data_IF_201914715093
#
_entry.id   IF_201914715093
#
_cell.length_a   1.000
_cell.length_b   1.000
_cell.length_c   1.000
_cell.angle_alpha   90.00
_cell.angle_beta   90.00
_cell.angle_gamma   90.00
#
_symmetry.space_group_name_H-M   'P 1'
#
loop_
_entity.id
_entity.type
_entity.pdbx_description
1 polymer ?
#
# COMPACT_ATOMS: atom_id res chain seq x y z
N UNK A 1 -7.51 -12.26 5.41
CA UNK A 1 -7.23 -10.81 5.93
C UNK A 1 -7.67 -10.99 7.57
N UNK A 2 -6.29 -11.84 8.30
CA UNK A 2 -6.61 -11.61 10.34
C UNK A 2 -6.05 -10.28 10.35
N UNK A 3 -7.09 -9.96 11.80
CA UNK A 3 -6.44 -8.92 12.70
C UNK A 3 -5.30 -8.98 12.69
N UNK A 4 -4.44 -9.70 12.75
CA UNK A 4 -3.02 -9.69 12.94
C UNK A 4 -1.93 -9.66 11.99
N UNK A 5 -2.83 -9.80 10.94
CA UNK A 5 -2.50 -9.55 9.38
C UNK A 5 -2.50 -7.97 8.87
N UNK A 6 -3.36 -7.54 9.58
CA UNK A 6 -4.24 -5.62 9.55
C UNK A 6 -3.05 -5.21 10.56
N UNK A 7 -3.10 -5.55 11.79
CA UNK A 7 -2.07 -4.87 12.48
C UNK A 7 -0.49 -4.79 12.12
N UNK A 8 -0.34 -5.59 11.63
CA UNK A 8 1.13 -5.99 10.64
C UNK A 8 1.56 -5.05 9.48
N UNK A 9 0.83 -4.47 8.65
CA UNK A 9 0.80 -3.85 7.42
C UNK A 9 1.75 -2.89 7.62
N UNK A 10 2.07 -2.23 8.66
CA UNK A 10 2.93 -1.12 9.05
C UNK A 10 4.67 -1.92 9.19
N UNK A 11 4.56 -3.15 9.36
CA UNK A 11 5.59 -3.63 9.59
C UNK A 11 5.89 -5.13 8.86
N UNK A 12 5.65 -5.48 7.89
CA UNK A 12 5.24 -6.78 6.82
C UNK A 12 6.04 -7.87 7.47
N UNK A 13 7.57 -7.51 7.79
CA UNK A 13 8.66 -8.57 8.45
C UNK A 13 8.40 -9.24 9.40
N UNK A 14 7.40 -8.02 10.54
CA UNK A 14 7.37 -9.10 11.81
C UNK A 14 5.79 -10.03 11.68
N UNK A 15 4.81 -10.34 10.36
CA UNK A 15 4.08 -11.10 10.33
C UNK A 15 4.60 -12.13 9.83
N UNK A 16 4.56 -13.27 10.72
CA UNK A 16 4.30 -14.83 10.39
C UNK A 16 3.77 -15.32 9.50
N UNK A 17 2.13 -14.67 8.96
CA UNK A 17 1.40 -15.42 8.38
C UNK A 17 1.52 -14.52 6.26
N UNK A 18 2.24 -13.83 6.18
CA UNK A 18 2.56 -13.02 5.02
C UNK A 18 3.70 -14.03 4.56
N UNK A 19 3.80 -14.38 3.53
CA UNK A 19 4.60 -14.92 2.63
C UNK A 19 5.44 -14.14 2.29
N UNK A 20 6.63 -14.48 1.06
CA UNK A 20 7.69 -13.79 0.68
C UNK A 20 7.08 -13.05 -0.41
N UNK A 21 6.07 -13.55 -1.20
CA UNK A 21 5.33 -12.49 -2.43
C UNK A 21 4.44 -11.57 -1.77
N UNK A 22 3.83 -11.49 -0.58
CA UNK A 22 3.16 -10.81 0.37
C UNK A 22 4.15 -9.65 0.49
N UNK A 23 5.21 -9.95 1.26
CA UNK A 23 6.55 -8.95 1.62
C UNK A 23 6.85 -8.17 0.22
N UNK A 24 7.06 -8.95 -0.67
CA UNK A 24 7.45 -8.11 -1.84
C UNK A 24 6.56 -7.39 -2.49
N UNK A 25 5.28 -7.42 -2.82
CA UNK A 25 4.39 -6.96 -2.98
C UNK A 25 3.85 -5.45 -2.29
N UNK A 26 4.21 -5.42 -0.60
CA UNK A 26 3.99 -4.26 0.12
C UNK A 26 5.45 -3.56 -0.04
N UNK A 27 6.68 -4.55 0.24
CA UNK A 27 7.89 -3.42 -0.15
C UNK A 27 7.57 -2.75 -1.64
N UNK A 28 7.13 -3.33 -2.75
CA UNK A 28 7.03 -2.59 -4.12
C UNK A 28 5.70 -1.46 -3.90
N UNK A 29 4.62 -2.06 -2.95
CA UNK A 29 3.82 -1.13 -2.94
C UNK A 29 4.33 0.68 -1.82
N UNK A 30 5.24 0.43 -0.61
CA UNK A 30 5.68 1.35 -0.08
C UNK A 30 6.65 2.44 -0.76
N UNK A 31 7.66 1.54 -1.62
CA UNK A 31 8.58 2.64 -2.89
C UNK A 31 7.92 3.19 -3.44
N UNK A 32 7.01 2.28 -4.48
CA UNK A 32 5.97 3.45 -5.56
C UNK A 32 5.30 4.51 -4.70
N UNK A 33 4.63 4.31 -3.82
CA UNK A 33 3.89 5.44 -3.14
C UNK A 33 5.27 6.78 -2.72
N UNK A 34 6.38 5.97 -1.95
CA UNK A 34 7.29 7.21 -1.09
C UNK A 34 8.05 7.61 -2.47
N UNK A 35 8.70 6.69 -3.34
CA UNK A 35 9.84 7.14 -3.81
C UNK A 35 9.42 7.56 -5.40
N UNK A 36 8.44 6.55 -5.95
CA UNK A 36 8.12 6.70 -7.20
C UNK A 36 9.16 6.34 -8.17
N UNK A 37 10.39 5.36 -7.87
CA UNK A 37 11.20 5.27 -8.30
C UNK A 37 11.37 3.21 -7.85
N UNK A 38 11.27 2.49 -8.51
CA UNK A 38 11.59 0.85 -8.48
C UNK A 38 12.45 0.58 -9.22
N UNK A 39 13.92 0.13 -8.28
CA UNK A 39 14.80 -0.28 -9.02
C UNK A 39 14.97 -1.30 -9.90
N UNK A 40 16.22 -1.63 -10.32
CA UNK A 40 16.08 -2.97 -11.37
C UNK A 40 16.11 -4.28 -10.32
N UNK A 41 16.73 -4.38 -9.17
CA UNK A 41 16.84 -5.63 -7.75
C UNK A 41 15.38 -5.49 -7.91
N UNK A 42 14.12 -4.74 -7.44
CA UNK A 42 12.91 -4.85 -6.72
C UNK A 42 11.89 -5.62 -8.16
N UNK A 43 12.44 -4.74 -9.43
CA UNK A 43 11.82 -5.04 -10.97
C UNK A 43 12.14 -6.30 -10.89
N UNK A 44 13.48 -7.14 -10.91
CA UNK A 44 13.47 -8.30 -11.37
C UNK A 44 12.91 -9.37 -10.17
N UNK A 45 13.16 -9.10 -8.82
CA UNK A 45 12.38 -10.09 -8.16
C UNK A 45 10.39 -10.06 -7.82
N UNK A 46 10.00 -8.93 -8.72
CA UNK A 46 8.64 -8.90 -8.94
C UNK A 46 8.59 -9.43 -10.28
N UNK A 47 8.94 -9.15 -11.15
CA UNK A 47 9.02 -10.49 -12.60
C UNK A 47 9.53 -11.98 -12.43
N UNK A 48 10.21 -12.48 -11.27
CA UNK A 48 10.56 -13.65 -10.86
C UNK A 48 9.06 -14.59 -10.39
N UNK A 49 7.86 -13.70 -9.85
CA UNK A 49 6.74 -14.45 -9.06
C UNK A 49 5.57 -13.40 -10.01
N UNK A 50 5.67 -13.03 -10.89
CA UNK A 50 4.06 -12.08 -11.21
C UNK A 50 4.47 -12.30 -12.64
N UNK A 51 3.31 -12.61 -13.30
CA UNK A 51 3.13 -12.09 -15.02
C UNK A 51 3.45 -11.04 -15.40
N UNK A 52 3.53 -10.45 -16.33
CA UNK A 52 3.39 -8.99 -16.73
C UNK A 52 2.28 -8.21 -16.90
N UNK A 53 0.83 -8.87 -16.90
CA UNK A 53 -0.34 -8.53 -17.22
C UNK A 53 -0.74 -8.31 -14.94
N UNK A 54 0.27 -9.26 -14.14
CA UNK A 54 -0.28 -9.21 -12.75
C UNK A 54 0.36 -8.21 -12.42
N UNK A 55 1.63 -7.77 -13.10
CA UNK A 55 2.52 -6.17 -12.92
C UNK A 55 1.71 -5.33 -13.14
N UNK A 56 1.04 -5.27 -13.82
CA UNK A 56 0.42 -3.93 -14.78
C UNK A 56 -0.82 -3.69 -13.95
N UNK A 57 -1.47 -4.65 -13.47
CA UNK A 57 -2.53 -4.38 -12.64
C UNK A 57 -2.02 -4.21 -11.14
N UNK A 58 -1.29 -4.81 -10.52
CA UNK A 58 -0.22 -4.35 -9.57
C UNK A 58 -0.28 -2.81 -9.28
N UNK A 59 0.46 -2.17 -10.61
CA UNK A 59 1.15 -1.06 -10.70
C UNK A 59 -0.32 0.03 -10.91
N UNK A 60 -1.54 -0.58 -11.43
CA UNK A 60 -2.49 0.19 -11.57
C UNK A 60 -2.94 0.36 -10.31
N UNK A 61 -3.37 -0.48 -9.68
CA UNK A 61 -4.02 -0.84 -8.13
C UNK A 61 -3.07 0.44 -7.46
N UNK A 62 -2.18 0.05 -7.22
CA UNK A 62 -1.05 1.01 -6.20
C UNK A 62 -1.12 2.65 -6.40
N UNK A 63 -1.54 2.84 -8.06
CA UNK A 63 -1.64 4.20 -8.84
C UNK A 63 -2.46 5.01 -8.59
N UNK A 64 -3.80 4.05 -8.42
CA UNK A 64 -5.52 4.32 -8.21
C UNK A 64 -5.83 4.60 -6.81
N UNK A 65 -4.73 4.17 -5.69
CA UNK A 65 -4.69 4.56 -4.40
C UNK A 65 -4.03 5.60 -4.50
N UNK A 66 -3.18 6.19 -5.24
CA UNK A 66 -2.54 7.08 -5.37
C UNK A 66 -3.17 8.44 -5.62
N UNK A 67 -3.89 8.30 -6.44
CA UNK A 67 -4.54 9.26 -7.08
C UNK A 67 -5.90 9.79 -5.86
N UNK A 68 -6.62 8.86 -5.07
CA UNK A 68 -7.76 8.62 -4.02
C UNK A 68 -7.03 9.85 -2.86
N UNK A 69 -5.92 9.55 -2.53
CA UNK A 69 -4.94 10.02 -2.03
C UNK A 69 -5.08 11.54 -1.72
N UNK A 70 -4.30 11.77 -3.48
CA UNK A 70 -3.75 13.00 -3.64
C UNK A 70 -5.38 13.95 -3.75
N UNK A 71 -6.35 13.97 -3.89
CA UNK A 71 -7.78 14.14 -4.33
C UNK A 71 -8.32 14.28 -2.62
N UNK A 72 -7.80 13.39 -1.70
CA UNK A 72 -8.17 13.64 -0.08
C UNK A 72 -7.45 14.52 0.19
N UNK A 73 -6.27 14.58 0.01
CA UNK A 73 -5.18 15.67 0.72
C UNK A 73 -5.49 16.94 0.33
N UNK A 74 -5.90 16.91 -1.05
CA UNK A 74 -6.07 18.51 -1.66
C UNK A 74 -7.13 19.02 -0.96
N UNK A 75 -8.40 18.10 -1.00
CA UNK A 75 -9.58 18.99 -1.01
C UNK A 75 -10.29 18.66 0.86
N UNK A 76 -9.01 18.18 1.50
CA UNK A 76 -9.46 17.91 2.90
C UNK A 76 -10.50 17.37 3.37
N UNK A 77 -11.17 16.32 2.58
CA UNK A 77 -12.22 15.48 2.81
C UNK A 77 -12.54 14.83 4.22
N UNK A 78 -13.63 15.41 4.83
CA UNK A 78 -13.84 14.45 6.43
C UNK A 78 -13.68 12.93 6.47
N UNK A 79 -13.39 12.59 7.05
CA UNK A 79 -13.34 10.80 7.49
C UNK A 79 -14.89 10.71 7.65
N UNK A 80 -15.22 9.79 7.36
CA UNK A 80 -16.93 9.32 8.04
C UNK A 80 -16.91 8.50 9.36
N UNK A 81 -18.30 8.53 10.38
CA UNK A 81 -18.22 7.90 11.33
C UNK A 81 -17.83 6.76 11.18
N UNK A 82 -18.26 5.61 9.83
CA UNK A 82 -18.06 4.49 9.81
C UNK A 82 -16.59 4.17 9.41
N UNK A 83 -15.58 4.99 8.90
CA UNK A 83 -14.56 4.56 8.74
C UNK A 83 -13.89 5.38 9.87
N UNK A 84 -13.81 6.18 10.66
CA UNK A 84 -13.42 6.49 11.73
C UNK A 84 -13.39 5.47 13.14
N UNK A 85 -14.94 4.89 13.06
CA UNK A 85 -14.46 4.00 13.92
C UNK A 85 -13.81 2.31 13.92
N UNK A 86 -13.91 2.17 12.68
CA UNK A 86 -12.23 1.01 12.02
C UNK A 86 -10.90 2.02 11.96
N UNK A 87 -10.87 2.70 11.94
CA UNK A 87 -9.18 3.31 11.23
C UNK A 87 -8.87 4.05 12.65
N UNK A 88 -9.42 4.31 13.63
CA UNK A 88 -8.99 5.05 14.37
C UNK A 88 -8.85 6.91 14.58
N UNK A 89 -8.56 7.21 15.42
CA UNK A 89 -8.70 8.69 15.63
C UNK A 89 -7.90 9.60 14.81
N UNK A 90 -8.34 9.59 13.15
CA UNK A 90 -7.63 10.02 12.34
C UNK A 90 -8.41 11.13 11.96
N UNK A 91 -7.92 12.55 11.60
CA UNK A 91 -9.00 12.95 11.08
C UNK A 91 -8.97 13.64 10.17
N UNK A 92 -7.85 12.97 9.25
CA UNK A 92 -7.97 12.89 7.84
C UNK A 92 -6.55 11.96 7.08
N UNK A 93 -6.72 11.84 5.91
CA UNK A 93 -6.14 10.86 5.40
C UNK A 93 -4.68 11.68 5.51
N UNK A 94 -3.46 10.80 6.09
CA UNK A 94 -2.25 11.91 6.39
C UNK A 94 -1.00 11.68 5.55
N UNK A 95 -1.22 11.66 4.34
CA UNK A 95 -0.62 11.80 3.37
C UNK A 95 0.53 13.03 3.05
N UNK A 96 1.55 13.43 4.07
CA UNK A 96 1.95 14.76 3.76
C UNK A 96 2.41 15.22 4.84
N UNK A 97 3.37 14.56 5.80
CA UNK A 97 4.33 14.79 6.20
C UNK A 97 5.56 14.67 6.24
#
# INVERSE_FOLDING_TARGET
MSDDEMASMAAPESCATFDESDRLVLRYAEVLTRDNRVDDELYAALEARFSREQLVELCATVGLSAIVNRFHATFRTDVDDDTAASAGDVAFCPIGR
#
